data_IF_853728442784
#
_entry.id   IF_853728442784
#
_cell.length_a   1.000
_cell.length_b   1.000
_cell.length_c   1.000
_cell.angle_alpha   90.00
_cell.angle_beta   90.00
_cell.angle_gamma   90.00
#
_symmetry.space_group_name_H-M   'P 1'
#
loop_
_entity.id
_entity.type
_entity.pdbx_description
1 polymer ?
#
# COMPACT_ATOMS: atom_id res chain seq x y z
N UNK A 1 24.31 -17.33 7.85
CA UNK A 1 23.97 -17.05 6.76
C UNK A 1 23.88 -15.73 6.59
N UNK A 2 24.92 -14.94 5.79
CA UNK A 2 25.11 -13.51 5.92
C UNK A 2 24.25 -12.71 5.38
N UNK A 3 24.83 -11.29 6.38
CA UNK A 3 23.51 -10.44 6.55
C UNK A 3 24.26 -8.90 5.30
N UNK A 4 23.45 -9.18 4.79
CA UNK A 4 23.64 -8.38 3.41
C UNK A 4 22.83 -6.80 2.82
N UNK A 5 22.56 -6.29 4.12
CA UNK A 5 21.97 -5.10 4.32
C UNK A 5 23.20 -4.24 5.08
N UNK A 6 24.35 -3.41 4.55
CA UNK A 6 25.25 -3.09 4.78
C UNK A 6 24.28 -1.69 6.34
N UNK A 7 25.19 -1.10 6.84
CA UNK A 7 24.76 0.35 7.97
C UNK A 7 23.14 0.91 7.15
N UNK A 8 22.62 1.31 7.53
CA UNK A 8 21.18 1.83 6.93
C UNK A 8 20.12 0.61 6.84
N UNK A 9 19.83 -0.26 7.55
CA UNK A 9 18.74 -1.23 6.94
C UNK A 9 17.08 -0.40 6.25
N UNK A 10 17.06 -0.82 4.95
CA UNK A 10 15.92 -0.17 4.28
C UNK A 10 14.72 0.07 5.52
N UNK A 11 14.04 1.12 5.54
CA UNK A 11 12.58 1.60 6.05
C UNK A 11 11.69 1.77 5.61
N UNK A 12 10.80 1.14 5.61
CA UNK A 12 9.55 0.32 4.18
C UNK A 12 8.23 0.95 5.46
N UNK A 13 7.52 1.86 4.57
CA UNK A 13 5.96 2.10 4.81
C UNK A 13 5.66 1.46 3.59
N UNK A 14 4.54 -0.03 4.42
CA UNK A 14 4.16 -1.14 3.23
C UNK A 14 2.91 -1.00 3.32
N UNK A 15 1.94 -0.34 2.41
CA UNK A 15 0.74 0.15 2.16
C UNK A 15 -0.15 -0.50 1.22
N UNK A 16 -1.21 -1.46 1.66
CA UNK A 16 -2.25 -2.16 0.78
C UNK A 16 -3.45 -2.88 1.69
N UNK A 17 -3.22 -4.07 1.35
CA UNK A 17 -4.65 -5.44 1.73
C UNK A 17 -3.43 -6.24 2.49
N UNK A 18 -3.49 -6.30 3.71
CA UNK A 18 -2.57 -7.04 4.63
C UNK A 18 -3.13 -7.83 5.60
N UNK A 19 -2.91 -9.24 5.65
CA UNK A 19 -3.01 -10.03 6.47
C UNK A 19 -2.87 -9.31 8.34
N UNK A 20 -3.61 -9.52 8.59
CA UNK A 20 -3.17 -9.56 10.21
C UNK A 20 -2.47 -10.62 10.73
N UNK A 21 -1.41 -10.17 12.12
CA UNK A 21 -0.88 -11.42 12.14
C UNK A 21 -1.88 -12.31 13.25
N UNK A 22 -1.63 -13.72 12.98
CA UNK A 22 -2.53 -14.24 13.41
C UNK A 22 -3.50 -14.79 13.15
N UNK A 23 -4.06 -14.06 12.09
CA UNK A 23 -5.59 -14.11 10.96
C UNK A 23 -4.97 -14.97 9.93
N UNK A 24 -5.85 -16.04 9.48
CA UNK A 24 -5.90 -15.77 7.96
C UNK A 24 -6.03 -15.10 7.26
N UNK A 25 -5.41 -15.19 5.72
CA UNK A 25 -5.17 -14.33 4.97
C UNK A 25 -6.82 -14.32 4.09
N UNK A 26 -7.39 -13.51 3.47
CA UNK A 26 -8.54 -13.67 2.79
C UNK A 26 -8.47 -13.81 1.58
N UNK A 27 -7.53 -13.72 0.82
CA UNK A 27 -7.59 -13.57 -0.71
C UNK A 27 -5.56 -13.81 -1.01
N UNK A 28 -5.65 -13.65 -2.23
CA UNK A 28 -4.14 -13.70 -2.81
C UNK A 28 -3.57 -12.06 -2.50
N UNK A 29 -3.98 -10.84 -2.64
CA UNK A 29 -3.24 -9.95 -2.01
C UNK A 29 -2.95 -9.58 -0.73
N UNK A 30 -3.61 -10.62 -0.34
CA UNK A 30 -3.29 -10.15 1.38
C UNK A 30 -2.42 -11.08 2.12
N UNK A 31 -2.34 -12.65 1.44
CA UNK A 31 -1.41 -13.51 1.66
C UNK A 31 -0.25 -13.56 0.55
N UNK A 32 0.33 -12.39 -0.91
CA UNK A 32 1.32 -12.45 -0.81
C UNK A 32 1.88 -11.01 -0.33
N UNK A 33 1.12 -10.26 -0.03
CA UNK A 33 1.54 -9.29 0.73
C UNK A 33 2.12 -9.58 2.24
N UNK A 34 1.97 -10.13 3.22
CA UNK A 34 2.19 -10.74 4.39
C UNK A 34 3.36 -11.61 3.78
N UNK A 35 3.23 -12.51 3.35
CA UNK A 35 5.12 -13.03 2.70
C UNK A 35 6.04 -12.05 2.33
N UNK A 36 5.54 -10.87 1.33
CA UNK A 36 7.17 -10.13 1.07
C UNK A 36 7.00 -9.60 2.13
N UNK A 37 6.40 -8.60 2.72
CA UNK A 37 6.75 -8.60 4.12
C UNK A 37 7.21 -9.04 5.17
N UNK A 38 6.70 -10.51 5.45
CA UNK A 38 7.87 -11.39 6.81
C UNK A 38 9.23 -11.23 5.96
N UNK A 39 9.31 -11.78 4.78
CA UNK A 39 10.91 -11.78 3.76
C UNK A 39 11.30 -10.57 4.15
N UNK A 40 11.22 -9.17 3.95
CA UNK A 40 11.82 -7.90 4.08
C UNK A 40 11.97 -7.32 5.52
N UNK A 41 11.52 -8.41 6.35
CA UNK A 41 11.62 -8.34 7.94
C UNK A 41 13.01 -9.28 8.45
N UNK A 42 12.93 -10.42 7.82
CA UNK A 42 13.87 -11.36 7.64
C UNK A 42 15.07 -11.25 6.94
N UNK A 43 15.06 -10.22 5.73
CA UNK A 43 16.56 -9.55 5.48
C UNK A 43 16.53 -8.43 6.26
N UNK A 44 16.02 -7.96 7.58
CA UNK A 44 16.37 -6.90 7.76
C UNK A 44 15.94 -5.75 7.44
N UNK A 45 14.98 -5.49 6.81
CA UNK A 45 14.57 -4.31 6.55
C UNK A 45 13.28 -3.64 7.96
N UNK A 46 13.25 -2.69 8.33
CA UNK A 46 12.45 -2.14 8.93
C UNK A 46 11.52 -2.22 8.06
N UNK A 47 9.63 -2.51 8.50
CA UNK A 47 8.89 -2.41 7.81
C UNK A 47 7.62 -2.22 8.95
N UNK A 48 7.11 -0.42 8.83
CA UNK A 48 5.83 0.05 8.74
C UNK A 48 4.71 -0.86 7.73
N UNK A 49 3.38 -1.23 8.95
CA UNK A 49 2.45 -1.98 8.01
C UNK A 49 0.90 -1.00 7.98
N UNK A 50 0.37 -0.82 7.00
CA UNK A 50 -0.50 0.43 6.94
C UNK A 50 -1.51 0.03 6.09
N UNK A 51 -2.06 -1.25 6.52
CA UNK A 51 -3.02 -2.15 6.04
C UNK A 51 -4.52 -1.26 5.60
N UNK A 52 -4.92 -1.68 4.66
CA UNK A 52 -6.26 -1.25 4.43
C UNK A 52 -7.78 -1.76 5.26
N UNK A 53 -8.84 -1.24 5.39
CA UNK A 53 -9.99 -1.96 6.34
C UNK A 53 -10.24 -3.00 5.82
N UNK A 54 -10.67 -3.54 7.13
CA UNK A 54 -12.07 -4.84 6.52
C UNK A 54 -13.24 -4.33 6.27
N UNK A 55 -13.60 -4.17 4.90
CA UNK A 55 -14.98 -4.40 5.18
C UNK A 55 -16.12 -4.88 5.47
N UNK A 56 -16.38 -4.94 6.10
CA UNK A 56 -17.83 -4.98 6.95
C UNK A 56 -18.88 -3.98 6.71
N UNK A 57 -19.90 -4.74 6.64
CA UNK A 57 -21.03 -3.81 6.71
C UNK A 57 -22.03 -4.03 4.99
N UNK A 58 -22.72 -2.42 5.20
CA UNK A 58 -23.39 -2.11 4.08
C UNK A 58 -22.55 -1.29 3.20
N UNK A 59 -22.83 -1.05 2.01
CA UNK A 59 -22.07 -0.35 0.70
C UNK A 59 -21.88 0.91 1.14
N UNK A 60 -22.51 1.75 1.62
CA UNK A 60 -22.49 3.18 2.52
C UNK A 60 -21.54 2.87 3.52
N UNK A 61 -21.81 1.94 4.29
CA UNK A 61 -20.40 1.84 5.74
C UNK A 61 -19.45 1.53 5.29
N UNK A 62 -19.41 0.83 3.78
CA UNK A 62 -17.85 0.42 3.84
C UNK A 62 -17.64 1.17 2.93
N UNK A 63 -18.03 2.35 1.76
CA UNK A 63 -17.48 3.55 1.05
C UNK A 63 -16.90 4.11 2.53
N UNK A 64 -17.61 4.42 3.45
CA UNK A 64 -17.33 5.76 4.70
C UNK A 64 -15.82 5.30 5.22
N UNK A 65 -15.76 3.69 5.47
CA UNK A 65 -14.70 2.75 6.28
C UNK A 65 -12.99 3.35 5.56
N UNK A 66 -13.59 3.09 4.06
CA UNK A 66 -12.62 3.17 3.43
C UNK A 66 -11.78 4.61 3.53
N UNK A 67 -12.79 5.50 3.23
CA UNK A 67 -12.26 6.86 3.25
C UNK A 67 -11.90 7.42 4.79
N UNK A 68 -12.48 6.95 5.74
CA UNK A 68 -11.79 7.61 7.10
C UNK A 68 -10.31 6.70 6.74
N UNK A 69 -10.02 5.32 6.50
CA UNK A 69 -9.04 4.79 6.79
C UNK A 69 -7.88 5.30 5.68
N UNK A 70 -8.07 5.49 4.85
CA UNK A 70 -7.09 6.10 3.79
C UNK A 70 -6.61 7.49 4.07
N UNK A 71 -7.97 8.59 5.20
CA UNK A 71 -7.38 9.39 5.60
C UNK A 71 -6.61 9.40 6.60
N UNK A 72 -6.85 8.35 7.68
CA UNK A 72 -6.16 7.91 8.66
C UNK A 72 -4.55 7.85 8.40
N UNK A 73 -4.15 6.85 7.22
CA UNK A 73 -3.20 6.43 6.75
C UNK A 73 -1.82 7.33 6.39
N UNK A 74 -3.03 8.62 5.59
CA UNK A 74 -1.64 9.67 5.12
C UNK A 74 -1.72 10.55 6.32
N UNK A 75 -2.53 10.62 7.38
CA UNK A 75 -1.93 11.02 8.60
C UNK A 75 -1.22 10.11 9.26
N UNK A 76 -1.29 9.30 9.42
CA UNK A 76 0.21 7.89 10.19
C UNK A 76 1.26 8.20 8.93
N UNK A 77 1.71 8.56 7.79
CA UNK A 77 2.20 8.51 6.92
C UNK A 77 3.08 10.17 7.53
N UNK A 78 2.46 11.35 7.16
CA UNK A 78 2.69 12.46 7.76
C UNK A 78 3.70 12.15 9.46
N UNK A 79 3.28 11.33 10.35
CA UNK A 79 3.47 11.42 11.99
C UNK A 79 4.76 10.55 11.89
N UNK A 80 4.99 9.36 10.79
CA UNK A 80 5.56 8.48 10.69
C UNK A 80 6.97 8.47 9.66
N UNK A 81 7.14 10.00 9.42
CA UNK A 81 7.68 10.40 8.01
C UNK A 81 9.21 10.35 8.71
N UNK A 82 9.54 10.30 9.66
CA UNK A 82 10.90 10.13 10.13
C UNK A 82 11.67 8.40 10.27
N UNK A 83 10.76 7.53 10.17
CA UNK A 83 10.74 6.00 10.07
C UNK A 83 10.18 5.48 9.08
N UNK A 84 10.56 5.24 7.58
CA UNK A 84 10.38 5.45 6.41
C UNK A 84 11.22 6.59 5.95
N UNK A 85 11.72 5.62 4.51
CA UNK A 85 12.44 6.18 3.18
C UNK A 85 11.29 5.56 1.97
N UNK A 86 10.84 4.33 1.88
CA UNK A 86 10.10 4.45 0.92
C UNK A 86 8.42 4.02 1.29
N UNK A 87 7.66 4.61 0.39
CA UNK A 87 6.21 4.13 0.28
C UNK A 87 6.17 2.86 -0.85
N UNK A 88 6.05 1.25 -0.49
CA UNK A 88 5.57 0.61 -0.85
C UNK A 88 3.73 0.27 -0.83
N UNK A 89 3.44 0.42 -2.31
CA UNK A 89 1.53 0.54 -2.08
C UNK A 89 1.63 -0.60 -2.79
N UNK A 90 0.54 -1.66 -2.78
CA UNK A 90 0.00 -1.89 -3.83
C UNK A 90 -1.56 -1.87 -4.37
N UNK A 91 -1.70 -1.31 -4.97
CA UNK A 91 -2.81 -1.04 -5.28
C UNK A 91 -3.98 -1.74 -5.56
N UNK A 92 -5.03 -1.72 -5.14
CA UNK A 92 -6.71 -2.47 -5.21
C UNK A 92 -7.07 -1.48 -7.23
N UNK A 93 -6.70 -0.62 -7.34
CA UNK A 93 -7.02 0.25 -8.67
C UNK A 93 -8.74 0.70 -8.61
N UNK A 94 -9.37 0.77 -9.61
CA UNK A 94 -11.21 0.72 -9.74
C UNK A 94 -10.70 2.34 -8.61
N UNK A 95 -12.27 2.16 -7.71
CA UNK A 95 -12.81 3.41 -7.22
C UNK A 95 -11.27 3.72 -6.13
N UNK A 96 -10.53 2.85 -5.74
CA UNK A 96 -9.47 3.09 -5.04
C UNK A 96 -8.36 4.01 -5.77
N UNK A 97 -7.77 4.22 -6.87
CA UNK A 97 -6.67 4.84 -7.44
C UNK A 97 -6.80 6.14 -6.83
N UNK A 98 -7.71 6.93 -7.01
CA UNK A 98 -7.91 8.53 -6.41
C UNK A 98 -7.27 8.50 -4.59
N UNK A 99 -7.59 7.53 -3.74
CA UNK A 99 -7.21 7.09 -2.54
C UNK A 99 -5.73 7.21 -2.61
N UNK A 100 -5.10 6.21 -3.20
CA UNK A 100 -4.10 5.82 -3.45
C UNK A 100 -3.04 6.29 -4.16
N UNK A 101 -3.44 7.48 -4.88
CA UNK A 101 -2.50 8.09 -5.81
C UNK A 101 -2.69 9.37 -4.41
N UNK A 102 -3.22 9.76 -3.69
CA UNK A 102 -3.22 10.91 -2.71
C UNK A 102 -2.14 10.17 -1.51
N UNK A 103 -1.96 8.93 -1.64
CA UNK A 103 -1.05 8.62 -0.75
C UNK A 103 0.12 8.76 -1.28
N UNK A 104 0.41 8.44 -2.68
CA UNK A 104 1.90 8.65 -3.38
C UNK A 104 2.31 9.90 -3.05
N UNK A 105 1.40 11.10 -3.28
CA UNK A 105 1.19 12.61 -3.44
C UNK A 105 1.73 13.16 -2.23
N UNK A 106 1.04 12.47 -0.80
CA UNK A 106 1.72 12.89 0.65
C UNK A 106 2.91 12.01 0.76
N UNK A 107 3.30 10.65 0.20
CA UNK A 107 4.65 10.10 0.35
C UNK A 107 5.81 11.14 -0.55
N UNK A 108 5.20 11.45 -1.83
CA UNK A 108 6.50 12.60 -2.73
C UNK A 108 6.48 13.92 -1.69
N UNK A 109 5.03 14.73 -1.00
CA UNK A 109 5.48 15.81 -0.51
C UNK A 109 6.25 15.60 1.06
N UNK A 110 6.73 14.26 1.48
CA UNK A 110 7.22 14.32 2.46
C UNK A 110 8.84 13.82 1.87
N UNK A 111 8.97 14.06 0.79
CA UNK A 111 10.50 13.50 0.12
C UNK A 111 11.02 12.03 -0.23
N UNK A 112 10.32 11.21 -0.11
CA UNK A 112 10.04 9.64 0.19
C UNK A 112 9.53 9.38 -1.48
N UNK A 113 10.54 8.15 -1.57
CA UNK A 113 10.62 7.37 -2.79
C UNK A 113 9.06 6.11 -2.49
N UNK A 114 8.47 6.23 -3.94
CA UNK A 114 7.17 5.55 -4.05
C UNK A 114 7.20 4.33 -5.31
N UNK A 115 7.15 2.89 -4.23
CA UNK A 115 6.92 1.97 -4.90
C UNK A 115 5.59 1.35 -5.15
N UNK A 116 5.50 1.00 -6.59
CA UNK A 116 4.22 0.26 -6.95
C UNK A 116 4.24 -1.17 -7.30
N UNK A 117 3.33 -1.96 -6.29
CA UNK A 117 3.29 -3.15 -6.98
C UNK A 117 2.19 -3.58 -7.53
N UNK A 118 2.48 -3.41 -8.81
CA UNK A 118 1.34 -3.81 -10.38
C UNK A 118 1.60 -5.02 -10.07
N UNK A 119 0.25 -5.89 -9.93
CA UNK A 119 -0.40 -6.67 -10.16
C UNK A 119 -0.67 -7.23 -11.52
N UNK A 120 -0.64 -7.61 -12.26
CA UNK A 120 -0.86 -7.55 -13.88
C UNK A 120 -2.42 -8.13 -14.90
N UNK A 121 -3.07 -8.98 -14.03
CA UNK A 121 -3.70 -9.50 -14.28
C UNK A 121 -4.84 -8.57 -14.35
N UNK A 122 -5.77 -7.99 -13.09
CA UNK A 122 -6.45 -6.79 -13.45
C UNK A 122 -6.22 -5.83 -13.71
N UNK A 123 -4.70 -4.91 -13.72
CA UNK A 123 -4.51 -3.39 -14.11
C UNK A 123 -5.06 -3.37 -15.45
N UNK A 124 -4.21 -4.24 -16.06
CA UNK A 124 -4.32 -4.23 -17.76
C UNK A 124 -6.04 -4.14 -18.36
N UNK A 125 -6.96 -4.81 -17.71
CA UNK A 125 -8.13 -4.50 -17.88
C UNK A 125 -8.95 -3.09 -17.37
N UNK A 126 -8.60 -2.09 -16.28
CA UNK A 126 -8.53 -1.74 -15.99
C UNK A 126 -8.26 -0.18 -16.59
N UNK A 127 -7.12 -0.57 -16.88
CA UNK A 127 -6.28 0.51 -17.90
C UNK A 127 -7.43 0.90 -19.51
N UNK A 128 -7.36 -0.65 -20.12
CA UNK A 128 -7.88 -0.45 -21.56
C UNK A 128 -9.43 0.11 -20.95
N UNK A 129 -10.29 -0.40 -20.20
CA UNK A 129 -11.72 -0.31 -19.89
C UNK A 129 -12.02 0.96 -19.38
N UNK A 130 -11.23 1.96 -18.82
CA UNK A 130 -11.28 3.31 -18.32
C UNK A 130 -11.18 4.71 -19.12
N UNK A 131 -11.87 5.56 -18.71
CA UNK A 131 -12.01 6.79 -19.46
C UNK A 131 -10.49 7.41 -19.09
N UNK A 132 -10.10 8.40 -19.82
CA UNK A 132 -8.99 9.53 -19.83
C UNK A 132 -8.31 9.49 -18.78
N UNK A 133 -9.37 10.13 -17.59
CA UNK A 133 -8.57 10.88 -16.43
C UNK A 133 -8.27 9.98 -15.43
N UNK A 134 -8.99 8.09 -15.90
CA UNK A 134 -8.21 7.13 -14.93
C UNK A 134 -7.11 7.03 -15.59
N UNK A 135 -6.68 6.73 -16.99
CA UNK A 135 -5.31 6.70 -17.37
C UNK A 135 -4.42 7.06 -17.02
N UNK A 136 -4.38 8.44 -17.28
CA UNK A 136 -3.42 9.92 -16.76
C UNK A 136 -3.14 9.79 -15.12
N UNK A 137 -4.29 8.98 -14.14
CA UNK A 137 -3.47 8.82 -12.75
C UNK A 137 -2.80 7.66 -13.05
N UNK A 138 -2.93 6.58 -13.58
CA UNK A 138 -2.25 5.53 -13.53
C UNK A 138 -0.52 5.97 -14.58
N UNK A 139 -1.08 6.81 -14.96
CA UNK A 139 0.55 7.33 -15.94
C UNK A 139 1.15 7.78 -15.07
N UNK A 140 1.05 8.84 -13.84
CA UNK A 140 1.40 9.71 -13.60
C UNK A 140 2.42 9.19 -12.22
#
# INVERSE_FOLDING_TARGET
MRNTLGPGAPRIAYCGPIAQPGRPARGGYESANRRLIDDLRRRGADVLEFAYPLALGSKFAKGMSYARRFAAIAVELVQQRRRFDVLHLTPLYRQFIYAEALLCVVAWSLGKRVMLDIRAGSFIEHYQNRGAAYRKLADA
#
